data_IF_594377918923
#
_entry.id   IF_594377918923
#
_cell.length_a   1.000
_cell.length_b   1.000
_cell.length_c   1.000
_cell.angle_alpha   90.00
_cell.angle_beta   90.00
_cell.angle_gamma   90.00
#
_symmetry.space_group_name_H-M   'P 1'
#
loop_
_entity.id
_entity.type
_entity.pdbx_description
1 polymer ?
#
# COMPACT_ATOMS: atom_id res chain seq x y z
N UNK A 1 -6.26 44.89 1.11
CA UNK A 1 -5.71 44.96 0.38
C UNK A 1 -5.08 45.42 -1.19
N UNK A 2 -5.03 46.62 -0.92
CA UNK A 2 -4.17 47.62 -1.61
C UNK A 2 -2.89 47.41 -1.75
N UNK A 3 -2.32 47.37 -0.45
CA UNK A 3 -1.10 46.94 0.19
C UNK A 3 -0.26 45.61 -0.32
N UNK A 4 -1.47 44.55 -0.63
CA UNK A 4 -0.66 43.31 -1.00
C UNK A 4 -0.45 43.27 -2.79
N UNK A 5 -1.34 44.31 -3.21
CA UNK A 5 -1.57 44.00 -4.80
C UNK A 5 -0.46 45.53 -5.33
N UNK A 6 0.35 46.55 -4.05
CA UNK A 6 1.48 47.19 -4.49
C UNK A 6 2.58 46.34 -4.51
N UNK A 7 2.68 45.55 -3.28
CA UNK A 7 3.81 44.64 -3.09
C UNK A 7 4.17 43.54 -4.50
N UNK A 8 2.93 43.20 -4.76
CA UNK A 8 3.14 42.14 -6.39
C UNK A 8 3.34 42.56 -7.23
N UNK A 9 3.36 43.92 -7.35
CA UNK A 9 3.45 45.22 -8.30
C UNK A 9 5.21 45.18 -8.54
N UNK A 10 5.56 45.92 -7.08
CA UNK A 10 7.10 46.10 -7.18
C UNK A 10 7.82 44.99 -6.57
N UNK A 11 7.27 43.47 -6.46
CA UNK A 11 7.96 42.79 -6.46
C UNK A 11 8.01 41.11 -7.12
N UNK A 12 7.20 40.87 -8.38
CA UNK A 12 7.03 40.28 -9.31
C UNK A 12 7.52 38.70 -9.11
N UNK A 13 9.24 38.70 -8.73
CA UNK A 13 9.58 37.61 -8.74
C UNK A 13 9.70 36.99 -7.63
N UNK A 14 9.78 37.50 -6.37
CA UNK A 14 9.55 37.48 -5.03
C UNK A 14 7.38 36.72 -4.81
N UNK A 15 6.73 37.11 -5.74
CA UNK A 15 4.76 36.85 -5.95
C UNK A 15 5.12 35.38 -6.84
N UNK A 16 6.01 35.47 -7.79
CA UNK A 16 6.22 34.59 -8.69
C UNK A 16 6.44 32.96 -7.70
N UNK A 17 7.53 33.21 -6.67
CA UNK A 17 8.32 32.04 -5.85
C UNK A 17 7.52 31.81 -5.20
N UNK A 18 6.54 32.75 -4.42
CA UNK A 18 5.36 32.20 -3.13
C UNK A 18 4.14 31.53 -4.58
N UNK A 19 3.85 31.70 -5.29
CA UNK A 19 3.09 30.76 -6.10
C UNK A 19 3.91 29.54 -6.55
N UNK A 20 4.84 29.81 -6.98
CA UNK A 20 5.68 28.48 -7.18
C UNK A 20 5.46 27.25 -5.84
N UNK A 21 6.32 28.02 -4.88
CA UNK A 21 5.99 27.13 -3.53
C UNK A 21 4.74 26.55 -3.25
N UNK A 22 3.99 27.39 -3.59
CA UNK A 22 2.49 27.22 -3.05
C UNK A 22 2.04 26.11 -3.82
N UNK A 23 1.95 25.80 -4.73
CA UNK A 23 2.08 25.04 -6.18
C UNK A 23 2.51 23.79 -5.54
N UNK A 24 3.87 23.69 -5.65
CA UNK A 24 4.47 22.76 -5.01
C UNK A 24 4.16 22.04 -3.66
N UNK A 25 4.07 22.31 -3.01
CA UNK A 25 3.61 21.98 -1.53
C UNK A 25 2.02 22.04 -1.60
N UNK A 26 1.28 22.15 -2.82
CA UNK A 26 -0.14 21.61 -2.37
C UNK A 26 0.20 20.16 -3.39
N UNK A 27 1.36 19.64 -4.46
CA UNK A 27 1.47 18.98 -5.25
C UNK A 27 1.87 17.56 -4.48
N UNK A 28 2.71 17.71 -3.53
CA UNK A 28 3.46 17.21 -2.19
C UNK A 28 2.46 16.72 -1.69
N UNK A 29 1.68 17.54 -0.56
CA UNK A 29 0.51 17.35 0.16
C UNK A 29 -0.64 16.11 -0.56
N UNK A 30 -0.91 16.66 -1.86
CA UNK A 30 -1.97 15.60 -2.93
C UNK A 30 -1.48 14.48 -3.12
N UNK A 31 -0.03 13.94 -3.02
CA UNK A 31 0.87 13.05 -3.47
C UNK A 31 0.90 12.06 -1.99
N UNK A 32 1.12 12.98 -0.94
CA UNK A 32 0.98 12.07 0.49
C UNK A 32 -0.55 11.42 0.87
N UNK A 33 -1.87 12.30 0.55
CA UNK A 33 -2.75 11.75 0.82
C UNK A 33 -3.71 10.52 -0.38
N UNK A 34 -2.85 11.14 -1.74
CA UNK A 34 -2.71 9.63 -2.51
C UNK A 34 -2.29 8.33 -2.28
N UNK A 35 -1.38 8.67 -1.37
CA UNK A 35 -0.52 7.92 -0.93
C UNK A 35 -1.24 6.60 0.80
N UNK A 36 -1.59 8.08 1.61
CA UNK A 36 -2.49 7.40 2.86
C UNK A 36 -3.59 6.84 2.12
N UNK A 37 -4.49 7.10 1.39
CA UNK A 37 -5.93 6.35 0.27
C UNK A 37 -5.53 4.92 0.92
N UNK A 38 -4.32 4.29 0.20
CA UNK A 38 -4.07 3.37 -0.22
C UNK A 38 -3.85 2.02 1.20
N UNK A 39 -3.44 2.93 2.30
CA UNK A 39 -2.92 2.40 3.28
C UNK A 39 -3.66 1.75 4.84
N UNK A 40 -3.97 0.66 5.08
CA UNK A 40 -4.98 0.28 5.97
C UNK A 40 -3.90 0.57 7.11
N UNK A 41 -4.48 0.03 8.51
CA UNK A 41 -4.35 -0.37 9.43
C UNK A 41 -4.70 -2.08 9.86
N UNK A 42 -3.58 -2.38 10.49
CA UNK A 42 -4.20 -3.99 10.60
C UNK A 42 -5.43 -4.34 11.11
N UNK A 43 -6.39 -3.56 11.76
CA UNK A 43 -7.54 -3.49 12.79
C UNK A 43 -8.51 -3.28 11.40
N UNK A 44 -8.51 -2.31 10.36
CA UNK A 44 -8.90 -1.76 9.27
C UNK A 44 -8.89 -2.85 8.06
N UNK A 45 -7.41 -3.75 7.91
CA UNK A 45 -7.58 -4.96 7.43
C UNK A 45 -8.02 -6.18 7.60
N UNK A 46 -8.32 -6.33 9.04
CA UNK A 46 -8.98 -7.73 9.19
C UNK A 46 -10.99 -7.56 9.13
N UNK A 47 -11.11 -5.97 8.80
CA UNK A 47 -12.76 -5.73 8.89
C UNK A 47 -12.67 -6.19 7.02
N UNK A 48 -12.26 -6.13 6.07
CA UNK A 48 -11.97 -6.39 4.94
C UNK A 48 -11.76 -7.53 4.50
N UNK A 49 -11.00 -8.47 5.35
CA UNK A 49 -10.64 -9.64 5.29
C UNK A 49 -11.70 -10.25 5.64
N UNK A 50 -12.82 -10.15 6.44
CA UNK A 50 -14.02 -10.54 7.22
C UNK A 50 -14.96 -10.30 5.49
N UNK A 51 -14.87 -9.21 5.32
CA UNK A 51 -15.65 -9.02 3.81
C UNK A 51 -15.18 -9.44 2.27
N UNK A 52 -14.35 -10.54 2.32
CA UNK A 52 -13.78 -11.56 1.49
C UNK A 52 -12.99 -10.68 0.83
N UNK A 53 -12.06 -9.83 0.87
CA UNK A 53 -10.80 -9.06 0.66
C UNK A 53 -9.81 -10.50 0.06
N UNK A 54 -9.52 -10.37 -1.03
CA UNK A 54 -8.19 -10.67 -1.21
C UNK A 54 -6.89 -10.42 -0.32
N UNK A 55 -6.03 -11.20 0.27
CA UNK A 55 -4.61 -10.71 0.77
C UNK A 55 -3.63 -11.24 -0.01
N UNK A 56 -2.55 -10.58 -0.40
CA UNK A 56 -1.21 -10.74 -1.02
C UNK A 56 -0.30 -10.64 -0.42
N UNK A 57 0.68 -11.55 0.01
CA UNK A 57 1.46 -11.65 0.17
C UNK A 57 2.74 -11.12 -0.69
N UNK A 58 3.46 -10.58 -0.56
CA UNK A 58 4.87 -9.91 -1.95
C UNK A 58 6.04 -10.57 -1.35
N UNK A 59 6.19 -11.46 0.21
CA UNK A 59 7.40 -11.61 0.36
C UNK A 59 7.78 -13.01 -0.30
N UNK A 60 9.07 -13.34 -0.51
CA UNK A 60 9.73 -14.50 -1.03
C UNK A 60 9.06 -15.91 0.06
N UNK A 61 8.67 -16.90 -1.03
CA UNK A 61 8.00 -17.95 -0.41
C UNK A 61 8.06 -19.02 0.85
N UNK A 62 9.49 -18.68 1.13
CA UNK A 62 10.68 -18.97 2.39
C UNK A 62 9.96 -18.36 3.46
N UNK A 63 9.75 -17.26 3.45
CA UNK A 63 8.88 -16.23 4.18
C UNK A 63 7.71 -16.23 4.39
N UNK A 64 6.91 -16.46 3.49
CA UNK A 64 5.61 -16.83 3.72
C UNK A 64 5.34 -18.01 4.04
N UNK A 65 5.95 -19.05 3.62
CA UNK A 65 5.91 -20.98 4.77
C UNK A 65 6.48 -19.98 6.28
N UNK A 66 6.91 -19.57 6.73
CA UNK A 66 7.68 -19.30 7.69
C UNK A 66 6.86 -18.82 8.48
N UNK A 67 5.77 -17.48 7.76
CA UNK A 67 4.67 -17.12 8.66
C UNK A 67 4.13 -15.87 7.66
N UNK A 68 2.99 -16.03 7.83
CA UNK A 68 2.02 -14.93 7.22
C UNK A 68 0.73 -14.85 7.42
N UNK A 69 -0.11 -13.87 7.13
CA UNK A 69 -1.55 -13.46 7.63
C UNK A 69 -2.06 -14.67 6.65
N UNK A 70 -3.34 -15.30 7.59
CA UNK A 70 -3.99 -16.28 7.14
C UNK A 70 -4.78 -16.05 6.00
N UNK A 71 -5.40 -16.75 5.27
CA UNK A 71 -5.69 -16.71 4.05
C UNK A 71 -5.36 -16.01 2.72
N UNK A 72 -3.86 -15.55 2.97
CA UNK A 72 -3.12 -14.86 2.36
C UNK A 72 -2.58 -15.81 1.17
N UNK A 73 -2.51 -15.28 -0.31
CA UNK A 73 -1.71 -15.97 -1.38
C UNK A 73 -0.47 -14.88 -1.46
N UNK A 74 0.55 -16.00 -1.56
CA UNK A 74 2.02 -15.57 -1.82
C UNK A 74 2.26 -15.55 -2.94
N UNK A 75 2.15 -13.86 -3.78
CA UNK A 75 2.67 -13.60 -5.18
C UNK A 75 3.71 -12.53 -4.61
N UNK A 76 5.47 -12.89 -4.90
CA UNK A 76 6.51 -12.00 -4.93
C UNK A 76 6.29 -11.14 -5.48
N UNK A 77 6.64 -9.80 -5.19
CA UNK A 77 6.64 -8.36 -5.85
C UNK A 77 7.17 -8.08 -7.00
N UNK A 78 7.80 -9.08 -7.49
CA UNK A 78 8.15 -9.45 -8.99
C UNK A 78 7.53 -10.10 -9.94
N UNK A 79 7.10 -11.01 -9.50
CA UNK A 79 5.75 -11.94 -10.15
C UNK A 79 4.15 -11.58 -10.12
N UNK A 80 3.91 -10.36 -9.88
CA UNK A 80 3.04 -9.71 -9.51
C UNK A 80 1.92 -9.58 -11.03
N UNK A 81 3.16 -8.87 -11.42
CA UNK A 81 2.37 -8.75 -13.32
C UNK A 81 2.21 -10.01 -13.67
N UNK A 82 2.78 -11.22 -13.98
CA UNK A 82 2.66 -12.28 -14.72
C UNK A 82 1.23 -13.22 -13.96
N UNK A 83 1.47 -13.01 -12.50
CA UNK A 83 0.16 -14.08 -11.65
C UNK A 83 -1.21 -13.08 -11.90
N UNK A 84 -1.12 -11.52 -12.32
CA UNK A 84 -2.16 -10.50 -12.85
C UNK A 84 -3.52 -11.14 -12.90
N UNK A 85 -3.71 -12.31 -14.18
CA UNK A 85 -4.34 -12.46 -14.89
C UNK A 85 -4.82 -13.96 -14.17
N UNK A 86 -4.13 -14.63 -13.49
CA UNK A 86 -4.95 -15.39 -12.44
C UNK A 86 -5.55 -14.78 -11.04
N UNK A 87 -5.43 -13.43 -11.04
CA UNK A 87 -6.19 -12.64 -10.02
C UNK A 87 -7.50 -11.89 -10.91
N UNK A 88 -7.66 -12.16 -11.69
CA UNK A 88 -8.69 -11.27 -12.41
C UNK A 88 -10.39 -11.44 -11.90
N UNK A 89 -10.36 -12.33 -11.21
CA UNK A 89 -11.98 -12.54 -10.82
C UNK A 89 -11.91 -11.79 -8.92
N UNK A 90 -11.00 -11.42 -8.94
CA UNK A 90 -10.86 -10.05 -7.38
C UNK A 90 -11.00 -8.62 -7.77
N UNK A 91 -10.71 -8.26 -8.89
CA UNK A 91 -10.42 -7.02 -9.97
C UNK A 91 -11.13 -5.90 -9.37
N UNK A 92 -12.50 -6.30 -8.93
CA UNK A 92 -13.94 -5.11 -8.22
C UNK A 92 -13.90 -5.73 -6.81
N UNK A 93 -12.96 -6.63 -6.25
CA UNK A 93 -13.38 -6.65 -4.87
C UNK A 93 -11.96 -6.12 -4.33
N UNK A 94 -12.07 -5.96 -2.93
CA UNK A 94 -10.91 -5.31 -2.16
C UNK A 94 -9.64 -6.03 -2.27
N UNK A 95 -8.83 -5.93 -2.57
CA UNK A 95 -7.25 -6.24 -2.72
C UNK A 95 -6.28 -5.93 -1.76
N UNK A 96 -5.31 -6.25 -0.32
CA UNK A 96 -4.81 -6.30 0.29
C UNK A 96 -3.26 -6.25 -0.30
N UNK A 97 -2.62 -5.76 -0.06
CA UNK A 97 -1.21 -6.05 -0.33
C UNK A 97 0.05 -6.23 1.18
N UNK A 98 0.42 -6.90 1.18
CA UNK A 98 1.49 -6.07 2.05
C UNK A 98 2.99 -7.34 2.00
N UNK A 99 4.03 -6.81 2.85
CA UNK A 99 5.30 -7.15 3.12
C UNK A 99 5.56 -7.08 4.12
N UNK A 100 7.12 -7.36 4.83
CA UNK A 100 7.56 -7.50 6.15
C UNK A 100 7.37 -6.00 6.76
N UNK A 101 7.63 -5.03 6.21
CA UNK A 101 7.85 -3.35 6.57
C UNK A 101 6.56 -2.87 5.97
N UNK A 102 5.91 -3.15 4.69
CA UNK A 102 4.86 -2.02 4.25
C UNK A 102 5.55 -1.36 2.95
N UNK A 103 6.88 -1.63 2.83
CA UNK A 103 7.79 -0.69 1.94
C UNK A 103 6.90 -0.95 0.62
N UNK A 104 7.22 -1.93 -0.11
CA UNK A 104 6.93 -2.44 -1.27
C UNK A 104 5.51 -2.56 -1.53
N UNK A 105 4.86 -2.37 -0.60
CA UNK A 105 3.28 -2.74 -1.02
C UNK A 105 2.61 -1.07 -1.40
N UNK A 106 3.26 -0.23 -1.32
CA UNK A 106 2.90 0.99 -2.54
C UNK A 106 3.24 0.60 -3.70
N UNK A 107 4.22 0.39 -3.89
CA UNK A 107 4.92 -0.31 -5.19
C UNK A 107 3.84 -1.33 -6.15
N UNK A 108 3.76 -2.43 -5.28
CA UNK A 108 2.32 -3.31 -5.99
C UNK A 108 1.20 -2.86 -5.81
N UNK A 109 0.47 -1.77 -5.12
CA UNK A 109 -0.68 -1.54 -4.79
C UNK A 109 -0.77 -1.02 -6.65
N UNK A 110 0.38 0.12 -6.84
CA UNK A 110 -0.03 1.23 -8.20
C UNK A 110 0.05 -0.05 -9.28
N UNK A 111 0.88 -1.07 -9.26
CA UNK A 111 0.86 -2.29 -10.60
C UNK A 111 -0.73 -2.89 -10.57
N UNK A 112 -0.94 -2.95 -9.64
CA UNK A 112 -2.15 -3.90 -9.52
C UNK A 112 -3.26 -2.76 -10.02
N UNK A 113 -3.38 -1.68 -9.30
CA UNK A 113 -4.58 -0.74 -10.14
C UNK A 113 -4.12 -0.09 -11.76
N UNK A 114 -2.82 -0.45 -12.23
CA UNK A 114 -2.63 -0.32 -13.36
C UNK A 114 -3.06 -1.53 -14.09
N UNK A 115 -3.48 -2.79 -13.90
CA UNK A 115 -3.66 -3.90 -14.42
C UNK A 115 -5.18 -4.13 -14.05
N UNK A 116 -5.70 -2.89 -13.55
CA UNK A 116 -7.73 -2.93 -13.54
C UNK A 116 -8.05 -3.55 -12.59
N UNK A 117 -7.33 -3.33 -11.62
CA UNK A 117 -7.84 -3.38 -10.37
C UNK A 117 -8.70 -2.09 -9.38
N UNK A 118 -9.39 -2.10 -8.91
CA UNK A 118 -10.74 -1.17 -8.02
C UNK A 118 -10.48 -0.44 -6.89
N UNK A 119 -9.86 -1.42 -6.02
CA UNK A 119 -9.87 -1.62 -4.65
C UNK A 119 -8.69 -2.13 -4.08
N UNK A 120 -7.69 -1.32 -4.23
CA UNK A 120 -6.41 -1.92 -4.09
C UNK A 120 -5.57 -0.95 -2.46
N UNK A 121 -5.18 -1.53 -1.33
CA UNK A 121 -4.53 -0.91 -0.29
C UNK A 121 -3.13 -1.53 0.26
N UNK A 122 -2.48 -1.24 0.81
CA UNK A 122 -1.37 -1.56 1.61
C UNK A 122 -1.57 -1.65 3.21
N UNK A 123 -1.25 -2.76 3.52
CA UNK A 123 -0.84 -3.25 4.95
C UNK A 123 0.11 -2.05 5.36
N UNK A 124 -0.42 -1.05 6.12
CA UNK A 124 0.80 -0.02 6.96
C UNK A 124 1.99 -1.01 7.78
N UNK A 125 2.75 -0.95 7.83
CA UNK A 125 3.81 -1.62 8.68
C UNK A 125 3.77 -2.80 8.37
N UNK A 126 3.18 -3.45 7.25
CA UNK A 126 3.40 -4.52 6.70
C UNK A 126 2.85 -5.69 7.77
N UNK A 127 3.61 -6.86 7.61
CA UNK A 127 3.90 -8.01 8.72
C UNK A 127 3.91 -8.05 10.05
N UNK A 128 4.88 -7.16 10.15
CA UNK A 128 5.96 -6.57 11.46
C UNK A 128 4.73 -5.94 12.06
N UNK A 129 3.54 -4.90 11.63
CA UNK A 129 2.67 -4.42 12.00
C UNK A 129 1.71 -4.97 12.94
N UNK A 130 1.38 -5.96 11.94
CA UNK A 130 0.20 -7.13 12.07
C UNK A 130 0.77 -8.11 13.51
N UNK A 131 1.97 -8.53 13.52
CA UNK A 131 2.62 -9.20 14.85
C UNK A 131 2.57 -8.62 15.96
N UNK A 132 3.01 -7.03 15.95
CA UNK A 132 2.97 -6.26 17.16
C UNK A 132 1.83 -6.18 17.27
N UNK A 133 0.81 -5.81 16.89
CA UNK A 133 -0.61 -5.82 17.19
C UNK A 133 -1.17 -7.50 17.85
N UNK A 134 -0.18 -8.24 17.96
CA UNK A 134 -1.05 -9.44 18.28
C UNK A 134 -1.73 -10.07 17.70
N UNK A 135 -1.57 -10.16 16.23
CA UNK A 135 -2.95 -10.95 15.00
C UNK A 135 -2.30 -12.36 15.03
N UNK A 136 -3.07 -13.08 15.01
CA UNK A 136 -2.21 -14.56 14.26
C UNK A 136 -1.93 -14.70 12.86
N UNK A 137 -1.02 -14.99 12.80
CA UNK A 137 -0.40 -15.47 11.52
C UNK A 137 -0.44 -17.40 11.77
N UNK A 138 -0.51 -17.68 10.36
CA UNK A 138 -0.20 -19.10 10.09
C UNK A 138 0.83 -19.40 9.52
N UNK A 139 1.21 -21.11 9.20
CA UNK A 139 2.61 -21.18 8.93
C UNK A 139 2.26 -22.40 7.95
N UNK A 140 2.56 -22.60 6.69
CA UNK A 140 2.44 -23.08 5.72
C UNK A 140 2.74 -24.79 6.26
N UNK A 141 2.02 -26.35 5.86
CA UNK A 141 2.31 -27.56 6.43
C UNK A 141 3.50 -27.65 6.11
N UNK A 142 4.62 -27.71 5.30
CA UNK A 142 5.56 -27.83 4.54
C UNK A 142 7.04 -27.30 5.81
N UNK A 143 6.51 -26.22 6.77
CA UNK A 143 7.34 -25.35 7.23
C UNK A 143 7.39 -26.74 8.65
N UNK A 144 6.80 -27.44 8.95
CA UNK A 144 6.47 -28.65 10.08
C UNK A 144 7.41 -29.88 10.26
N UNK A 145 8.00 -30.13 9.24
CA UNK A 145 9.00 -30.97 8.98
C UNK A 145 10.48 -30.88 9.40
N UNK A 146 10.95 -29.61 9.06
CA UNK A 146 12.44 -29.34 9.80
C UNK A 146 12.87 -29.03 10.83
N UNK A 147 12.04 -29.72 11.95
CA UNK A 147 12.21 -29.46 13.16
C UNK A 147 12.45 -30.59 13.54
N UNK A 148 13.23 -31.64 13.74
CA UNK A 148 13.70 -32.93 14.60
C UNK A 148 15.05 -33.29 14.41
#
# INVERSE_FOLDING_TARGET
MQQLLDFIAHHPYLAGAAVVAALLVLVFEARERVHSFAALSAQQAVRLMNQGALVIDLRSKELYDAGHIGDARNVPARELEAQAASLKKWRDKSVITYCDSGADGAGAARTLLKLGFTKVFNLQGGLSAWVKDNLPVAKSASAKSSGK
#
